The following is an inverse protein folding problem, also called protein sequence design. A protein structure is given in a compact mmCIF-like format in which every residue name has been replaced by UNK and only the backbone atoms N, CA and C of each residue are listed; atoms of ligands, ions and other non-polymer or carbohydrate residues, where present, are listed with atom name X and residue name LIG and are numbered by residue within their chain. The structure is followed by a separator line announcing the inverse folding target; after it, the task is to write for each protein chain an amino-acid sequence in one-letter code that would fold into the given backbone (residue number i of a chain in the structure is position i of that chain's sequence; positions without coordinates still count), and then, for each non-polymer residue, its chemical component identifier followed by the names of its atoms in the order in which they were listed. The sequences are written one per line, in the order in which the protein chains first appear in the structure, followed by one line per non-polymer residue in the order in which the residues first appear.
data_IF_136530562423
#
_entry.id   IF_136530562423
#
_cell.length_a   1.000
_cell.length_b   1.000
_cell.length_c   1.000
_cell.angle_alpha   90.00
_cell.angle_beta   90.00
_cell.angle_gamma   90.00
#
_symmetry.space_group_name_H-M   'P 1'
#
loop_
_entity.id
_entity.type
_entity.pdbx_description
1 polymer ?
#
# COMPACT_ATOMS: atom_id res chain seq x y z
N UNK A 1 19.07 -5.91 34.59
CA UNK A 1 19.33 -5.57 33.30
C UNK A 1 18.32 -6.13 32.14
N UNK A 2 18.04 -7.17 32.48
CA UNK A 2 16.72 -7.32 31.09
C UNK A 2 15.26 -6.24 31.67
N UNK A 3 15.49 -5.87 32.88
CA UNK A 3 14.17 -4.93 33.28
C UNK A 3 14.30 -3.70 32.64
N UNK A 4 15.50 -2.94 32.45
CA UNK A 4 16.12 -1.81 32.42
C UNK A 4 15.83 -1.92 30.20
N UNK A 5 16.48 -3.12 29.67
CA UNK A 5 16.05 -2.83 28.30
C UNK A 5 14.46 -3.25 27.98
N UNK A 6 13.50 -3.88 28.76
CA UNK A 6 12.27 -4.25 28.51
C UNK A 6 11.56 -2.96 28.74
N UNK A 7 12.16 -2.11 29.41
CA UNK A 7 11.67 -0.53 29.79
C UNK A 7 11.76 0.24 28.72
N UNK A 8 13.08 0.25 28.43
CA UNK A 8 13.62 1.32 27.00
C UNK A 8 12.75 0.91 25.81
N UNK A 9 12.81 -0.76 25.39
CA UNK A 9 11.90 -1.01 24.72
C UNK A 9 10.37 -0.67 24.60
N UNK A 10 10.02 -0.95 25.78
CA UNK A 10 8.26 -0.29 26.07
C UNK A 10 8.15 0.91 25.65
N UNK A 11 9.20 2.31 26.20
CA UNK A 11 9.20 3.28 25.36
C UNK A 11 9.22 3.75 24.07
N UNK A 12 10.20 2.99 23.23
CA UNK A 12 10.54 3.07 21.47
C UNK A 12 8.98 2.21 21.12
N UNK A 13 8.65 1.49 21.62
CA UNK A 13 7.74 0.51 20.95
C UNK A 13 6.36 1.58 21.12
N UNK A 14 5.84 2.10 22.27
CA UNK A 14 4.66 3.38 22.07
C UNK A 14 4.97 4.17 21.52
N UNK A 15 6.68 4.55 21.08
CA UNK A 15 6.61 6.04 20.47
C UNK A 15 6.42 5.55 19.02
N UNK A 16 7.05 4.61 18.59
CA UNK A 16 7.13 4.08 17.08
C UNK A 16 6.04 3.19 16.60
N UNK A 17 5.35 2.43 17.13
CA UNK A 17 3.84 1.55 16.74
C UNK A 17 2.76 2.16 17.93
N UNK A 18 2.80 3.09 18.71
CA UNK A 18 1.71 3.05 19.60
C UNK A 18 0.86 4.67 18.66
N UNK A 19 0.13 5.74 19.80
CA UNK A 19 -0.64 6.48 18.97
C UNK A 19 0.01 7.56 18.04
N UNK A 20 1.27 7.89 18.26
CA UNK A 20 2.04 8.71 16.97
C UNK A 20 1.76 8.26 16.03
N UNK A 21 2.17 6.81 16.14
CA UNK A 21 2.25 6.68 14.05
C UNK A 21 0.92 6.15 13.87
N UNK A 22 -0.20 5.55 14.91
CA UNK A 22 -1.47 5.48 14.17
C UNK A 22 -1.86 7.16 13.73
N UNK A 23 -1.85 7.73 14.68
CA UNK A 23 -2.74 9.27 14.49
C UNK A 23 -1.77 9.89 13.26
N UNK A 24 -0.35 9.94 12.72
CA UNK A 24 0.53 9.84 11.51
C UNK A 24 -0.33 9.50 10.51
N UNK A 25 -0.26 7.63 10.41
CA UNK A 25 -0.98 7.55 9.33
C UNK A 25 -2.45 7.68 8.73
N UNK A 26 -3.01 7.70 10.06
CA UNK A 26 -4.46 7.82 9.65
C UNK A 26 -4.51 9.71 9.01
N UNK A 27 -3.43 10.24 9.66
CA UNK A 27 -3.43 11.50 8.87
C UNK A 27 -3.15 11.86 7.69
N UNK A 28 -2.13 11.07 7.30
CA UNK A 28 -1.25 11.04 5.92
C UNK A 28 -2.80 10.60 5.32
N UNK A 29 -3.49 9.56 5.50
CA UNK A 29 -4.43 8.70 4.91
C UNK A 29 -5.80 9.35 4.73
N UNK A 30 -6.05 10.63 5.33
CA UNK A 30 -7.42 11.64 5.07
C UNK A 30 -6.45 12.36 4.56
N UNK A 31 -5.39 13.21 4.65
CA UNK A 31 -4.80 14.41 3.92
C UNK A 31 -4.81 13.94 2.25
N UNK A 32 -4.64 13.10 2.30
CA UNK A 32 -4.08 12.51 0.64
C UNK A 32 -5.70 12.26 -0.07
N UNK A 33 -6.19 11.49 1.02
CA UNK A 33 -7.69 11.46 0.12
C UNK A 33 -8.88 12.20 -0.05
N UNK A 34 -8.41 13.53 0.87
CA UNK A 34 -8.97 15.02 1.02
C UNK A 34 -8.14 15.41 -0.71
N UNK A 35 -6.92 15.82 -0.60
CA UNK A 35 -5.94 16.08 -1.65
C UNK A 35 -6.31 15.97 -2.97
N UNK A 36 -6.71 14.36 -2.94
CA UNK A 36 -7.15 13.69 -4.49
C UNK A 36 -8.64 13.74 -4.53
N UNK A 37 -9.22 14.26 -3.73
CA UNK A 37 -10.55 14.80 -3.99
C UNK A 37 -11.83 13.45 -3.95
N UNK A 38 -11.19 12.34 -3.30
CA UNK A 38 -11.90 11.54 -2.62
C UNK A 38 -11.69 10.18 -4.48
N UNK A 39 -10.43 10.29 -4.74
CA UNK A 39 -10.57 9.65 -6.44
C UNK A 39 -10.72 8.37 -5.71
N UNK A 40 -10.57 7.42 -5.09
CA UNK A 40 -10.62 6.39 -4.58
C UNK A 40 -12.43 5.82 -5.11
N UNK A 41 -13.55 6.50 -4.63
CA UNK A 41 -14.50 6.56 -4.44
C UNK A 41 -15.23 7.74 -5.77
N UNK A 42 -15.10 8.36 -6.60
CA UNK A 42 -15.22 9.29 -7.75
C UNK A 42 -14.86 8.13 -8.98
N UNK A 43 -13.24 8.14 -8.78
CA UNK A 43 -13.25 7.19 -9.99
C UNK A 43 -13.25 5.58 -10.31
N UNK A 44 -13.76 4.97 -9.35
CA UNK A 44 -13.80 3.37 -9.04
C UNK A 44 -13.72 2.88 -9.97
N UNK A 45 -14.99 3.39 -11.28
CA UNK A 45 -15.84 2.95 -12.80
C UNK A 45 -14.24 3.15 -13.60
N UNK A 46 -13.57 3.91 -13.45
CA UNK A 46 -12.52 4.69 -14.66
C UNK A 46 -11.32 3.58 -14.17
N UNK A 47 -10.77 3.39 -13.02
CA UNK A 47 -9.74 2.07 -12.82
C UNK A 47 -10.31 1.04 -12.64
N UNK A 48 -11.00 0.78 -12.56
CA UNK A 48 -11.73 -0.71 -12.31
C UNK A 48 -12.08 -1.29 -13.83
N UNK A 49 -12.38 -0.46 -15.34
CA UNK A 49 -12.58 -0.80 -16.37
C UNK A 49 -10.93 -0.74 -17.41
N UNK A 50 -10.46 0.08 -16.73
CA UNK A 50 -8.56 0.17 -17.41
C UNK A 50 -7.53 -0.16 -16.55
N UNK A 51 -7.88 -1.17 -15.89
CA UNK A 51 -6.65 -2.14 -14.43
C UNK A 51 -7.33 -3.39 -15.13
N UNK A 52 -8.92 -3.53 -14.60
CA UNK A 52 -9.12 -5.23 -15.15
C UNK A 52 -10.03 -5.15 -16.40
N UNK A 53 -10.64 -4.50 -16.76
CA UNK A 53 -10.86 -4.37 -18.07
C UNK A 53 -9.66 -4.17 -19.32
N UNK A 54 -8.28 -3.78 -18.91
CA UNK A 54 -7.38 -4.01 -19.84
C UNK A 54 -6.61 -5.09 -19.92
N UNK A 55 -6.59 -5.93 -18.55
CA UNK A 55 -6.12 -6.91 -18.19
C UNK A 55 -6.62 -8.45 -19.15
N UNK A 56 -8.18 -7.73 -19.10
CA UNK A 56 -8.85 -9.16 -19.32
C UNK A 56 -9.71 -8.95 -21.24
N UNK A 57 -9.29 -7.53 -21.23
CA UNK A 57 -10.77 -7.66 -22.46
C UNK A 57 -9.62 -7.15 -24.09
N UNK A 58 -8.23 -6.54 -23.79
CA UNK A 58 -7.55 -5.95 -24.73
C UNK A 58 -5.73 -6.91 -25.34
N UNK A 59 -5.92 -7.74 -26.42
CA UNK A 59 -4.98 -8.71 -26.97
C UNK A 59 -3.84 -7.68 -27.42
N UNK A 60 -4.08 -5.87 -27.55
CA UNK A 60 -3.48 -5.14 -28.39
C UNK A 60 -3.25 -3.94 -28.14
N UNK A 61 -2.61 -3.96 -26.12
CA UNK A 61 -0.95 -2.45 -25.92
C UNK A 61 -0.37 -4.07 -25.84
N UNK A 62 0.30 -4.52 -27.12
CA UNK A 62 1.90 -4.68 -27.67
C UNK A 62 2.22 -3.24 -28.82
N UNK A 63 1.75 -2.31 -27.91
CA UNK A 63 2.81 -1.33 -28.09
C UNK A 63 4.22 -1.39 -27.83
N UNK A 64 4.90 -1.76 -28.14
CA UNK A 64 6.40 -1.47 -28.39
C UNK A 64 7.27 -0.84 -27.58
N UNK A 65 7.56 -0.59 -26.36
CA UNK A 65 8.65 -0.27 -25.53
C UNK A 65 9.80 -1.32 -25.74
N UNK A 66 10.87 -0.91 -26.05
CA UNK A 66 12.35 -1.68 -26.17
C UNK A 66 13.13 -1.80 -24.75
N UNK A 67 12.44 -1.38 -23.77
CA UNK A 67 12.82 -1.26 -22.31
C UNK A 67 12.22 -2.92 -21.21
N UNK A 68 13.08 -3.37 -20.92
CA UNK A 68 13.08 -4.73 -20.30
C UNK A 68 11.41 -4.40 -19.25
N UNK A 69 10.28 -4.91 -19.87
CA UNK A 69 9.32 -4.30 -19.00
C UNK A 69 8.52 -4.85 -18.79
N UNK A 70 8.06 -5.79 -17.25
CA UNK A 70 6.84 -6.24 -17.06
C UNK A 70 5.65 -6.26 -17.43
N UNK A 71 4.75 -7.36 -17.73
CA UNK A 71 3.64 -6.81 -18.36
C UNK A 71 2.94 -6.24 -17.19
N UNK A 72 1.47 -5.93 -17.46
CA UNK A 72 0.83 -5.43 -16.12
C UNK A 72 -0.03 -6.20 -15.62
N UNK A 73 -0.28 -7.38 -16.02
CA UNK A 73 -0.63 -8.53 -15.28
C UNK A 73 0.57 -8.96 -14.47
N UNK A 74 1.51 -9.34 -14.99
CA UNK A 74 3.07 -9.42 -14.09
C UNK A 74 3.37 -8.50 -13.07
N UNK A 75 3.21 -7.02 -13.36
CA UNK A 75 3.13 -6.00 -12.63
C UNK A 75 2.45 -6.14 -10.90
N UNK A 76 0.68 -6.35 -11.38
CA UNK A 76 0.10 -6.83 -10.66
C UNK A 76 0.29 -7.87 -9.57
N UNK A 77 0.30 -8.85 -10.58
CA UNK A 77 1.38 -9.93 -9.29
C UNK A 77 2.07 -9.72 -8.57
N UNK A 78 2.84 -9.49 -9.09
CA UNK A 78 4.31 -8.96 -8.42
C UNK A 78 4.28 -8.31 -7.02
N UNK A 79 2.72 -6.81 -6.74
CA UNK A 79 2.49 -5.84 -6.25
C UNK A 79 1.73 -7.04 -5.24
N UNK A 80 0.72 -7.47 -5.56
CA UNK A 80 -0.26 -8.93 -4.45
C UNK A 80 0.97 -9.60 -4.16
N UNK A 81 1.98 -10.39 -4.63
CA UNK A 81 2.83 -11.12 -4.01
C UNK A 81 3.55 -10.68 -2.55
N UNK A 82 3.77 -9.21 -3.26
CA UNK A 82 4.46 -8.52 -1.99
C UNK A 82 4.29 -8.04 -0.92
N UNK A 83 2.61 -8.04 -0.88
CA UNK A 83 1.56 -7.70 0.10
C UNK A 83 0.80 -8.44 0.67
N UNK A 84 0.47 -9.34 0.24
CA UNK A 84 -0.11 -10.91 0.74
C UNK A 84 1.06 -11.72 0.88
N UNK A 85 0.56 -11.87 2.67
CA UNK A 85 1.70 -13.08 3.20
C UNK A 85 0.70 -13.45 4.39
N UNK A 86 1.72 -14.49 4.94
CA UNK A 86 1.22 -15.34 6.30
C UNK A 86 1.04 -14.21 7.29
N UNK A 87 1.70 -12.92 7.29
CA UNK A 87 1.62 -11.80 8.39
C UNK A 87 0.23 -11.12 8.32
N UNK A 88 -0.05 -10.74 7.28
CA UNK A 88 -1.88 -10.49 6.73
C UNK A 88 -2.65 -11.31 7.62
N UNK A 89 -2.20 -12.23 7.14
CA UNK A 89 -3.62 -13.39 8.22
C UNK A 89 -3.24 -13.56 9.71
N UNK A 90 -2.21 -13.69 10.48
CA UNK A 90 -1.91 -13.72 11.38
C UNK A 90 -2.63 -12.55 11.98
N UNK A 91 -2.14 -12.01 11.26
CA UNK A 91 -2.39 -9.96 12.30
C UNK A 91 -3.87 -10.30 12.08
N UNK A 92 -4.46 -9.87 10.58
CA UNK A 92 -5.99 -10.18 11.11
C UNK A 92 -6.08 -11.14 12.06
N UNK A 93 -5.66 -12.38 12.45
CA UNK A 93 -6.42 -13.23 13.24
C UNK A 93 -6.58 -12.92 14.73
N UNK A 94 -4.78 -12.45 15.04
CA UNK A 94 -4.56 -11.44 16.14
C UNK A 94 -5.12 -10.44 16.60
N UNK A 95 -5.56 -9.79 15.70
CA UNK A 95 -6.35 -8.47 15.95
C UNK A 95 -7.69 -8.99 15.84
N UNK A 96 -8.17 -9.46 15.39
CA UNK A 96 -9.61 -10.18 15.65
C UNK A 96 -9.91 -11.00 16.92
N UNK A 97 -8.75 -11.98 17.47
CA UNK A 97 -8.48 -12.61 18.71
C UNK A 97 -8.63 -11.07 20.29
N UNK A 98 -7.67 -10.24 19.62
CA UNK A 98 -7.46 -9.09 20.55
C UNK A 98 -8.64 -8.09 20.98
N UNK A 99 -8.97 -7.53 19.41
CA UNK A 99 -10.40 -6.76 19.32
C UNK A 99 -11.23 -6.78 19.49
N UNK A 100 -11.53 -8.22 19.49
CA UNK A 100 -12.90 -9.03 18.94
C UNK A 100 -13.33 -8.46 17.56
N UNK A 101 -14.49 -8.80 16.78
CA UNK A 101 -14.94 -8.71 15.66
C UNK A 101 -14.85 -7.41 15.15
N UNK A 102 -15.43 -6.30 16.16
CA UNK A 102 -15.19 -4.74 15.88
C UNK A 102 -14.17 -4.31 14.80
N UNK A 103 -12.90 -5.33 15.33
CA UNK A 103 -11.57 -5.45 14.72
C UNK A 103 -11.58 -4.69 13.42
N UNK A 104 -12.44 -5.67 12.30
CA UNK A 104 -12.60 -6.19 11.13
C UNK A 104 -12.96 -4.69 10.57
N UNK A 105 -14.18 -3.70 10.91
CA UNK A 105 -14.98 -2.37 10.73
C UNK A 105 -13.41 -1.64 10.45
N UNK A 106 -13.04 -0.94 11.59
CA UNK A 106 -11.25 -0.48 11.22
C UNK A 106 -10.19 -0.85 10.70
N UNK A 107 -10.63 -2.07 9.89
CA UNK A 107 -9.39 -2.26 8.85
C UNK A 107 -9.60 -1.82 7.97
N UNK A 108 -11.05 -1.97 7.77
CA UNK A 108 -11.56 -1.50 6.53
C UNK A 108 -11.45 -0.09 6.53
N UNK A 109 -11.90 0.59 7.26
CA UNK A 109 -12.19 1.96 7.13
C UNK A 109 -10.08 2.49 7.05
N UNK A 110 -9.20 2.02 7.97
CA UNK A 110 -8.12 1.99 7.54
C UNK A 110 -7.07 1.83 5.79
N UNK A 111 -7.63 0.34 5.45
CA UNK A 111 -7.42 0.43 4.65
C UNK A 111 -8.19 1.03 3.09
N UNK A 112 -9.69 2.17 3.54
CA UNK A 112 -9.72 2.93 2.64
C UNK A 112 -8.63 3.88 2.20
N UNK A 113 -8.86 4.10 3.62
CA UNK A 113 -7.86 5.87 3.49
C UNK A 113 -6.36 5.79 3.44
N UNK A 114 -5.99 4.31 3.63
CA UNK A 114 -4.23 3.91 2.78
C UNK A 114 -4.05 3.39 1.34
N UNK A 115 -5.03 3.23 0.64
CA UNK A 115 -5.35 3.28 -0.65
C UNK A 115 -4.66 4.24 -1.29
N UNK A 116 -5.22 5.76 -0.55
CA UNK A 116 -4.64 6.87 -1.41
C UNK A 116 -3.29 7.43 -1.15
N UNK A 117 -2.88 6.35 0.37
CA UNK A 117 -1.44 6.82 0.75
C UNK A 117 -0.35 6.21 -0.32
N UNK A 118 -0.83 4.97 -0.47
CA UNK A 118 -0.21 3.63 -1.31
C UNK A 118 0.13 3.97 -2.65
N UNK A 119 -1.20 4.91 -3.26
CA UNK A 119 -1.46 5.27 -4.58
C UNK A 119 -0.54 6.57 -4.90
N UNK A 120 -0.13 7.34 -3.94
CA UNK A 120 0.57 8.54 -3.91
C UNK A 120 1.69 7.73 -3.99
N UNK A 121 2.43 7.35 -3.07
CA UNK A 121 3.80 7.10 -3.10
C UNK A 121 3.88 6.06 -4.15
N UNK A 122 3.16 5.00 -4.75
CA UNK A 122 3.53 4.52 -6.44
C UNK A 122 3.62 5.59 -7.38
N UNK A 123 3.13 6.68 -7.66
CA UNK A 123 3.09 8.03 -8.11
C UNK A 123 4.52 8.41 -8.08
N UNK A 124 4.58 8.97 -6.96
CA UNK A 124 5.63 9.67 -6.49
C UNK A 124 6.93 8.90 -6.49
N UNK A 125 7.05 7.41 -6.40
CA UNK A 125 8.29 6.64 -6.58
C UNK A 125 8.58 6.39 -8.50
N UNK A 126 7.17 6.55 -9.33
CA UNK A 126 7.35 6.44 -10.85
C UNK A 126 8.51 8.01 -11.20
N UNK A 127 7.49 9.21 -10.54
CA UNK A 127 7.69 10.39 -10.61
C UNK A 127 9.76 10.97 -10.31
N UNK A 128 9.94 9.65 -9.38
CA UNK A 128 11.12 10.56 -8.71
C UNK A 128 12.48 9.25 -8.76
N UNK A 129 11.57 8.09 -10.11
CA UNK A 129 12.78 7.27 -10.40
C UNK A 129 13.90 7.46 -11.10
N UNK A 130 14.99 6.72 -10.90
CA UNK A 130 16.51 7.17 -11.50
C UNK A 130 16.80 5.57 -12.58
N UNK A 131 17.41 5.98 -13.47
CA UNK A 131 18.06 5.00 -14.01
C UNK A 131 19.21 5.03 -13.41
N UNK A 132 20.33 3.77 -12.78
CA UNK A 132 21.25 3.16 -12.43
C UNK A 132 22.16 3.29 -13.52
N UNK A 133 23.19 2.80 -13.48
CA UNK A 133 24.80 3.04 -14.29
C UNK A 133 24.66 1.41 -14.98
N UNK A 134 23.49 0.68 -14.86
CA UNK A 134 23.27 -0.61 -15.42
C UNK A 134 22.16 -0.37 -16.41
N UNK A 135 21.41 0.68 -16.61
CA UNK A 135 20.05 1.25 -16.99
C UNK A 135 18.83 0.65 -16.36
N UNK A 136 18.51 0.43 -15.77
CA UNK A 136 18.04 -0.55 -14.76
C UNK A 136 16.98 0.78 -14.14
N UNK A 137 15.67 0.71 -14.11
CA UNK A 137 15.12 1.98 -12.95
C UNK A 137 14.71 1.41 -11.72
N UNK A 138 15.72 2.37 -11.11
CA UNK A 138 15.24 2.14 -9.31
C UNK A 138 14.40 3.39 -8.81
N UNK A 139 13.10 3.23 -8.05
CA UNK A 139 12.69 3.76 -7.47
C UNK A 139 11.66 3.22 -6.30
N UNK A 140 11.27 4.06 -5.74
CA UNK A 140 10.10 3.64 -4.60
C UNK A 140 10.00 4.93 -3.51
#
# INVERSE_FOLDING_TARGET
MIDIITNVNGVINNAVWGWPALILLGFVGVLMTCMTKFFQLSHFKYWMKHTIGAIFGEKHITAHTEDKTISQFQSLCTALAATVGTGNIVGVAGAIAVGGPGAVFWMWLIAFFGMMTNYSENVLGILYRRKNTEGEWCGG
#
